data_IF_777415067692
#
_entry.id   IF_777415067692
#
_cell.length_a   1.000
_cell.length_b   1.000
_cell.length_c   1.000
_cell.angle_alpha   90.00
_cell.angle_beta   90.00
_cell.angle_gamma   90.00
#
_symmetry.space_group_name_H-M   'P 1'
#
loop_
_entity.id
_entity.type
_entity.pdbx_description
1 polymer ?
#
# COMPACT_ATOMS: atom_id res chain seq x y z
N UNK A 1 -10.70 -4.49 6.61
CA UNK A 1 -10.33 -3.65 5.98
C UNK A 1 -10.67 -4.71 4.56
N UNK A 2 -11.38 -4.06 3.12
CA UNK A 2 -11.30 -4.90 1.90
C UNK A 2 -10.57 -3.94 0.94
N UNK A 3 -9.75 -5.07 0.27
CA UNK A 3 -9.09 -4.52 -1.05
C UNK A 3 -10.09 -4.43 -2.45
N UNK A 4 -9.97 -3.35 -2.78
CA UNK A 4 -10.75 -3.30 -4.47
C UNK A 4 -9.97 -3.58 -5.31
N UNK A 5 -8.98 -2.76 -5.60
CA UNK A 5 -7.85 -3.33 -6.20
C UNK A 5 -6.48 -3.30 -6.05
N UNK A 6 -5.80 -3.95 -6.84
CA UNK A 6 -4.17 -4.23 -6.90
C UNK A 6 -3.82 -4.19 -7.92
N UNK A 7 -2.34 -3.00 -7.70
CA UNK A 7 -1.38 -3.15 -9.16
C UNK A 7 -0.28 -3.19 -8.75
N UNK A 8 0.46 -3.72 -9.37
CA UNK A 8 1.76 -3.99 -9.21
C UNK A 8 2.65 -4.15 -10.35
N UNK A 9 3.24 -3.29 -10.46
CA UNK A 9 4.21 -2.71 -12.13
C UNK A 9 5.71 -3.46 -11.92
N UNK A 10 5.69 -4.32 -12.76
CA UNK A 10 7.21 -5.25 -13.07
C UNK A 10 8.66 -4.11 -12.69
N UNK A 11 9.81 -4.54 -12.30
CA UNK A 11 10.86 -3.91 -12.05
C UNK A 11 10.56 -2.68 -13.19
N UNK A 12 11.02 -1.83 -12.86
CA UNK A 12 11.56 -0.87 -14.21
C UNK A 12 13.34 -0.93 -13.97
N UNK A 13 13.85 -0.83 -14.96
CA UNK A 13 14.94 -1.92 -15.20
C UNK A 13 16.22 -1.65 -13.90
N UNK A 14 16.32 -0.17 -13.06
CA UNK A 14 17.39 -0.13 -12.73
C UNK A 14 16.97 -0.10 -11.13
N UNK A 15 15.52 -0.76 -10.46
CA UNK A 15 14.71 -0.77 -8.98
C UNK A 15 15.21 -2.48 -8.23
N UNK A 16 15.83 -1.93 -7.20
CA UNK A 16 15.88 -2.93 -6.06
C UNK A 16 14.33 -3.81 -5.54
N UNK A 17 13.38 -2.54 -5.44
CA UNK A 17 11.64 -2.76 -5.04
C UNK A 17 10.88 -2.68 -6.33
N UNK A 18 9.76 -3.55 -5.75
CA UNK A 18 8.67 -3.22 -6.95
C UNK A 18 7.73 -2.61 -6.10
N UNK A 19 6.88 -1.80 -6.88
CA UNK A 19 6.05 -0.84 -6.64
C UNK A 19 4.41 -1.41 -6.35
N UNK A 20 4.00 -1.64 -5.25
CA UNK A 20 2.52 -2.36 -4.78
C UNK A 20 2.11 -0.97 -4.46
N UNK A 21 0.30 -0.74 -5.43
CA UNK A 21 -0.34 0.19 -5.24
C UNK A 21 -1.74 -0.52 -4.90
N UNK A 22 -2.65 -0.36 -3.96
CA UNK A 22 -3.31 -0.80 -3.34
C UNK A 22 -4.70 -0.19 -3.00
N UNK A 23 -5.61 0.12 -3.63
CA UNK A 23 -7.07 0.51 -3.49
C UNK A 23 -8.00 -0.24 -2.49
N UNK A 24 -8.11 0.45 -1.69
CA UNK A 24 -9.52 -0.30 -0.52
C UNK A 24 -11.05 0.06 -0.94
N UNK A 25 -11.77 -0.93 -0.60
CA UNK A 25 -13.01 -0.46 0.08
C UNK A 25 -13.50 0.76 1.07
N UNK A 26 -14.32 1.48 0.95
CA UNK A 26 -14.35 2.49 1.99
C UNK A 26 -14.65 1.75 3.26
N UNK A 27 -13.28 2.31 4.47
CA UNK A 27 -12.60 1.87 5.16
C UNK A 27 -13.10 2.67 5.85
N UNK A 28 -12.74 2.38 7.93
CA UNK A 28 -12.39 3.53 9.00
C UNK A 28 -10.94 3.53 8.93
N UNK A 29 -10.50 5.20 8.83
CA UNK A 29 -9.27 5.63 8.65
C UNK A 29 -8.34 4.79 9.48
N UNK A 30 -8.82 4.59 10.82
CA UNK A 30 -8.40 4.36 12.13
C UNK A 30 -7.82 2.95 11.56
N UNK A 31 -8.28 2.16 10.91
CA UNK A 31 -8.11 1.01 10.73
C UNK A 31 -6.81 0.48 9.41
N UNK A 32 -7.05 1.83 8.57
CA UNK A 32 -6.69 1.71 7.54
C UNK A 32 -4.93 2.08 7.92
N UNK A 33 -5.03 3.14 8.97
CA UNK A 33 -3.64 3.64 9.63
C UNK A 33 -3.19 2.46 10.60
N UNK A 34 -3.35 1.40 11.19
CA UNK A 34 -3.44 0.59 11.85
C UNK A 34 -2.47 -0.10 10.69
N UNK A 35 -3.11 -0.50 10.03
CA UNK A 35 -2.88 -2.01 9.04
C UNK A 35 -1.56 -1.75 8.22
N UNK A 36 -1.62 0.40 7.71
CA UNK A 36 -0.05 0.60 7.26
C UNK A 36 1.26 0.58 8.02
N UNK A 37 0.63 0.74 9.25
CA UNK A 37 1.87 0.50 10.65
C UNK A 37 2.52 -0.36 10.29
N UNK A 38 1.32 -1.96 10.21
CA UNK A 38 1.69 -3.28 10.31
C UNK A 38 2.16 -3.59 8.91
N UNK A 39 2.03 -3.20 8.04
CA UNK A 39 2.74 -3.33 6.62
C UNK A 39 4.28 -2.69 7.15
N UNK A 40 4.91 -1.43 7.23
CA UNK A 40 5.65 -0.96 7.31
C UNK A 40 6.76 -1.27 8.10
N UNK A 41 6.11 -2.50 9.13
CA UNK A 41 7.08 -2.74 9.70
C UNK A 41 7.36 -4.17 8.94
N UNK A 42 6.95 -4.52 8.19
CA UNK A 42 7.51 -5.83 7.40
C UNK A 42 9.13 -6.02 6.87
N UNK A 43 10.09 -6.95 6.81
CA UNK A 43 11.27 -6.64 6.37
C UNK A 43 11.24 -7.12 4.62
N UNK A 44 10.37 -7.08 3.72
CA UNK A 44 10.38 -7.07 2.96
C UNK A 44 10.07 -5.17 2.17
N UNK A 45 9.20 -4.71 2.43
CA UNK A 45 9.19 -3.59 2.81
C UNK A 45 10.25 -2.53 3.02
N UNK A 46 10.57 -2.12 1.78
CA UNK A 46 11.98 -1.38 1.63
C UNK A 46 11.88 0.47 2.29
N UNK A 47 10.39 0.80 1.67
CA UNK A 47 10.45 2.06 2.50
C UNK A 47 8.98 2.23 2.91
N UNK A 48 8.76 3.65 3.75
CA UNK A 48 7.00 4.16 4.34
C UNK A 48 6.52 4.25 2.95
N UNK A 49 5.04 3.69 3.24
CA UNK A 49 3.80 3.17 2.36
C UNK A 49 3.24 5.07 2.18
N UNK A 50 3.17 5.23 0.99
CA UNK A 50 2.15 6.68 0.83
C UNK A 50 0.67 6.05 1.08
N UNK A 51 0.44 7.24 1.48
CA UNK A 51 -1.44 7.19 1.74
C UNK A 51 -1.94 8.63 1.55
N UNK A 52 -3.01 8.23 0.56
CA UNK A 52 -3.99 9.01 -0.41
C UNK A 52 -5.23 8.74 0.38
N UNK A 53 -5.95 9.54 0.53
CA UNK A 53 -7.53 8.94 0.79
C UNK A 53 -7.89 9.37 -1.12
N UNK A 54 -8.87 8.84 -1.61
CA UNK A 54 -9.77 9.17 -2.52
C UNK A 54 -11.24 9.12 -2.33
N UNK A 55 -12.11 10.29 -2.57
CA UNK A 55 -13.13 10.85 -2.06
C UNK A 55 -13.76 10.90 -3.32
N UNK A 56 -14.98 10.47 -3.39
CA UNK A 56 -16.11 10.96 -4.53
C UNK A 56 -16.03 12.22 -5.02
#
# INVERSE_FOLDING_TARGET
>A
IGIFSVIQKGRCDEGKAVPLIMMTHRSNEKNIQLALREIDELEVVYEKSNFIRVEK
#
